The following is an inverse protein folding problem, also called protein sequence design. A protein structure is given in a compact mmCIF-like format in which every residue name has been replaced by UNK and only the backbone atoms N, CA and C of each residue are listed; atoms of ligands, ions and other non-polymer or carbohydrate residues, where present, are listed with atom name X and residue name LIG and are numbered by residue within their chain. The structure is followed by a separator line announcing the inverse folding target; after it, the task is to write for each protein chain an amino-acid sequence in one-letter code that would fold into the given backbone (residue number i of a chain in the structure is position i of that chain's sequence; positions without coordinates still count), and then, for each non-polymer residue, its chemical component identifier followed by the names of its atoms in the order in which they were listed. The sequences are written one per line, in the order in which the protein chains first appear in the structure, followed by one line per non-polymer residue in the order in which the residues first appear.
data_IF_997757009632
#
_entry.id   IF_997757009632
#
_cell.length_a   1.000
_cell.length_b   1.000
_cell.length_c   1.000
_cell.angle_alpha   90.00
_cell.angle_beta   90.00
_cell.angle_gamma   90.00
#
_symmetry.space_group_name_H-M   'P 1'
#
loop_
_entity.id
_entity.type
_entity.pdbx_description
1 polymer ?
#
# COMPACT_ATOMS: atom_id res chain seq x y z
N UNK A 1 22.79 -9.90 2.06
CA UNK A 1 22.21 -8.89 1.70
C UNK A 1 21.90 -8.20 2.91
N UNK A 2 22.26 -6.77 3.22
CA UNK A 2 21.98 -6.09 4.67
C UNK A 2 20.56 -6.11 5.09
N UNK A 3 20.11 -6.26 6.27
CA UNK A 3 18.74 -6.08 7.08
C UNK A 3 18.39 -4.92 6.83
N UNK A 4 17.32 -4.58 5.68
CA UNK A 4 17.00 -3.15 5.59
C UNK A 4 16.21 -3.02 7.63
N UNK A 5 16.79 -2.31 8.51
CA UNK A 5 16.27 -2.04 9.84
C UNK A 5 15.13 -1.50 9.76
N UNK A 6 14.16 -2.26 10.14
CA UNK A 6 12.86 -1.31 10.33
C UNK A 6 12.65 0.55 10.57
N UNK A 7 13.12 1.31 9.52
CA UNK A 7 13.06 2.69 9.30
C UNK A 7 11.29 2.25 9.29
N UNK A 8 10.68 2.85 10.00
CA UNK A 8 8.88 2.88 10.24
C UNK A 8 8.54 3.22 9.15
N UNK A 9 8.41 2.17 8.25
CA UNK A 9 7.68 2.07 7.15
C UNK A 9 6.29 2.54 7.21
N UNK A 10 6.17 4.13 7.03
CA UNK A 10 5.00 4.39 6.40
C UNK A 10 3.81 4.94 5.55
N UNK A 11 2.70 4.95 5.38
CA UNK A 11 1.62 4.82 4.69
C UNK A 11 0.05 4.56 5.00
N UNK A 12 -0.54 4.46 3.95
CA UNK A 12 -1.72 3.90 4.00
C UNK A 12 -2.19 3.66 2.77
N UNK A 13 -3.36 2.97 2.54
CA UNK A 13 -4.05 2.28 1.81
C UNK A 13 -5.32 2.29 1.88
N UNK A 14 -6.00 3.49 0.47
CA UNK A 14 -7.52 3.67 0.44
C UNK A 14 -7.63 2.66 0.02
N UNK A 15 -8.83 2.45 0.10
CA UNK A 15 -9.83 1.64 -0.51
C UNK A 15 -11.65 1.86 -0.65
N UNK A 16 -11.58 1.75 -1.77
CA UNK A 16 -13.24 2.59 -2.15
C UNK A 16 -14.47 1.42 -1.80
N UNK A 17 -15.27 2.05 -0.65
CA UNK A 17 -16.23 0.88 -0.28
C UNK A 17 -16.67 0.77 1.64
N UNK A 18 -17.12 -0.04 2.00
CA UNK A 18 -17.84 -0.05 3.52
C UNK A 18 -16.30 -0.55 4.62
N UNK A 19 -16.71 0.44 5.21
CA UNK A 19 -15.59 -0.03 6.85
C UNK A 19 -15.75 -1.39 6.67
N UNK A 20 -16.69 -1.85 6.51
CA UNK A 20 -16.86 -3.48 7.17
C UNK A 20 -15.85 -4.68 6.82
N UNK A 21 -16.53 -3.82 5.26
CA UNK A 21 -15.62 -4.74 4.09
C UNK A 21 -14.15 -5.03 3.76
N UNK A 22 -13.80 -3.43 4.61
CA UNK A 22 -12.63 -3.75 4.94
C UNK A 22 -11.51 -3.95 6.06
N UNK A 23 -12.49 -4.11 7.24
CA UNK A 23 -11.74 -4.75 8.15
C UNK A 23 -11.92 -6.10 8.18
N UNK A 24 -12.75 -6.84 7.62
CA UNK A 24 -12.90 -8.42 6.84
C UNK A 24 -12.28 -8.55 6.18
N UNK A 25 -11.54 -7.42 5.74
CA UNK A 25 -9.96 -8.18 4.63
C UNK A 25 -9.13 -7.74 5.24
N UNK A 26 -8.44 -6.75 6.31
CA UNK A 26 -7.65 -6.63 7.65
C UNK A 26 -7.36 -8.06 8.28
N UNK A 27 -8.89 -8.39 8.90
CA UNK A 27 -9.14 -9.46 9.71
C UNK A 27 -8.25 -10.82 9.22
N UNK A 28 -8.13 -11.19 8.01
CA UNK A 28 -7.61 -12.42 7.43
C UNK A 28 -6.40 -12.12 6.70
N UNK A 29 -5.71 -10.55 7.08
CA UNK A 29 -4.41 -10.72 6.61
C UNK A 29 -3.59 -10.80 7.86
N UNK A 30 -2.49 -9.73 7.42
CA UNK A 30 -1.07 -10.19 8.67
C UNK A 30 -0.69 -8.92 9.07
N UNK A 31 -1.51 -7.83 8.89
CA UNK A 31 -1.08 -6.54 9.50
C UNK A 31 -2.52 -6.10 10.25
N UNK A 32 -2.08 -5.78 11.41
CA UNK A 32 -3.38 -4.66 12.29
C UNK A 32 -3.43 -3.85 11.51
N UNK A 33 -4.30 -2.94 11.83
CA UNK A 33 -4.58 -1.50 10.59
C UNK A 33 -5.48 -0.80 11.55
N UNK A 34 -5.32 0.16 11.44
CA UNK A 34 -6.89 1.15 11.49
C UNK A 34 -7.58 1.44 10.53
N UNK A 35 -8.28 1.55 10.73
CA UNK A 35 -9.91 1.51 9.68
C UNK A 35 -10.38 2.36 9.73
N UNK A 36 -9.88 3.63 9.32
CA UNK A 36 -10.53 4.97 8.91
C UNK A 36 -11.62 5.49 8.12
N UNK A 37 -13.27 5.66 8.45
CA UNK A 37 -13.45 6.17 7.27
C UNK A 37 -12.96 7.35 6.78
N UNK A 38 -13.47 7.77 5.41
CA UNK A 38 -12.76 9.10 4.81
C UNK A 38 -13.92 9.45 3.45
N UNK A 39 -15.38 9.68 4.06
CA UNK A 39 -16.17 9.34 2.93
C UNK A 39 -16.71 8.21 2.55
N UNK A 40 -16.04 8.35 0.75
CA UNK A 40 -16.41 6.57 0.21
C UNK A 40 -15.42 6.53 -0.03
N UNK A 41 -14.29 6.44 0.47
CA UNK A 41 -13.08 5.98 1.07
C UNK A 41 -12.33 5.45 2.38
N UNK A 42 -12.08 4.46 2.77
CA UNK A 42 -11.20 3.66 3.22
C UNK A 42 -10.07 3.96 3.98
N UNK A 43 -9.37 4.37 5.03
CA UNK A 43 -7.96 4.47 4.89
C UNK A 43 -7.84 3.69 6.17
N UNK A 44 -6.53 2.57 5.33
CA UNK A 44 -6.18 1.55 6.11
C UNK A 44 -4.32 1.64 6.47
N UNK A 45 -4.40 2.29 7.45
CA UNK A 45 -3.18 2.55 7.94
C UNK A 45 -2.61 1.62 8.70
N UNK A 46 -1.28 1.27 8.59
CA UNK A 46 -0.78 0.42 9.65
C UNK A 46 -0.70 0.53 11.33
N UNK A 47 -1.51 -0.27 12.26
CA UNK A 47 -1.85 0.36 13.62
C UNK A 47 -0.54 -0.26 14.36
N UNK A 48 0.64 -1.00 13.36
CA UNK A 48 1.86 -1.51 14.77
C UNK A 48 2.90 -1.81 13.46
N UNK A 49 4.10 -1.81 14.32
CA UNK A 49 5.40 -0.98 13.38
C UNK A 49 5.85 -2.55 13.00
N UNK A 50 5.43 -3.67 13.14
CA UNK A 50 5.59 -5.08 12.75
C UNK A 50 4.40 -5.43 11.92
N UNK A 51 4.57 -6.69 10.82
CA UNK A 51 3.23 -7.53 10.84
C UNK A 51 3.25 -8.68 12.02
N UNK A 52 1.92 -9.32 11.68
CA UNK A 52 2.00 -10.92 12.42
C UNK A 52 2.83 -12.17 12.14
N UNK A 53 3.48 -11.59 10.99
CA UNK A 53 3.97 -12.64 10.04
C UNK A 53 5.69 -12.43 10.63
N UNK A 54 6.89 -13.42 10.39
CA UNK A 54 7.90 -13.13 10.97
C UNK A 54 8.39 -13.24 9.44
N UNK A 55 10.32 -12.67 9.42
CA UNK A 55 10.44 -12.56 7.84
C UNK A 55 10.65 -13.84 7.10
N UNK A 56 10.42 -13.11 5.65
CA UNK A 56 10.60 -11.84 5.18
C UNK A 56 9.31 -10.32 5.43
N UNK A 57 8.21 -11.66 5.98
CA UNK A 57 6.77 -11.07 5.85
C UNK A 57 6.41 -9.92 7.32
N UNK A 58 7.79 -9.70 7.83
CA UNK A 58 7.72 -8.80 9.04
C UNK A 58 7.54 -7.06 8.96
N UNK A 59 7.75 -6.57 7.78
CA UNK A 59 7.75 -5.34 7.12
C UNK A 59 6.02 -5.24 6.68
N UNK A 60 5.05 -4.24 7.86
CA UNK A 60 3.55 -4.14 7.66
C UNK A 60 2.96 -3.33 6.28
N UNK A 61 4.32 -2.36 6.13
CA UNK A 61 3.56 -1.94 4.71
C UNK A 61 3.80 -2.68 3.18
N UNK A 62 5.22 -3.19 3.06
CA UNK A 62 4.90 -4.55 2.23
C UNK A 62 4.32 -5.41 2.17
N UNK A 63 3.55 -5.37 3.24
CA UNK A 63 2.69 -7.37 3.77
C UNK A 63 1.03 -6.50 3.28
N UNK A 64 0.67 -5.01 3.62
CA UNK A 64 0.00 -4.46 3.06
C UNK A 64 -0.42 -4.57 2.21
N UNK A 65 0.83 -4.08 0.87
CA UNK A 65 0.96 -3.39 -0.01
C UNK A 65 0.91 -5.09 -1.06
N UNK A 66 1.57 -5.62 -0.87
CA UNK A 66 2.02 -6.90 -1.49
C UNK A 66 0.40 -8.65 -1.75
N UNK A 67 -0.47 -7.68 -0.84
CA UNK A 67 -1.63 -8.62 -0.72
C UNK A 67 -2.46 -8.45 -1.61
N UNK A 68 -3.13 -9.37 -1.85
CA UNK A 68 -4.13 -9.38 -2.92
C UNK A 68 -5.45 -8.76 -2.54
N UNK A 69 -5.92 -7.64 -3.34
CA UNK A 69 -7.36 -7.02 -3.18
C UNK A 69 -8.47 -7.90 -3.66
N UNK A 70 -9.69 -7.99 -3.16
CA UNK A 70 -10.83 -8.65 -3.50
C UNK A 70 -11.51 -7.48 -4.51
N UNK A 71 -11.90 -7.27 -5.55
CA UNK A 71 -13.12 -6.63 -6.46
C UNK A 71 -13.76 -6.15 -5.89
N UNK A 72 -14.13 -6.72 -4.58
CA UNK A 72 -15.31 -5.46 -3.50
C UNK A 72 -14.78 -4.38 -3.19
N UNK A 73 -13.86 -4.79 -2.61
CA UNK A 73 -13.05 -3.14 -2.38
C UNK A 73 -12.04 -2.71 -3.06
N UNK A 74 -12.16 -2.39 -4.65
CA UNK A 74 -11.40 -2.00 -5.62
C UNK A 74 -12.50 -0.73 -6.06
N UNK A 75 -11.80 0.08 -6.67
CA UNK A 75 -10.51 0.86 -6.54
C UNK A 75 -9.46 0.49 -5.67
N UNK A 76 -8.26 0.75 -5.44
CA UNK A 76 -7.32 1.20 -4.25
C UNK A 76 -6.10 1.15 -4.48
N UNK A 77 -5.72 2.36 -3.58
CA UNK A 77 -4.57 3.47 -3.79
C UNK A 77 -3.91 3.16 -2.38
N UNK A 78 -2.33 2.86 -2.90
CA UNK A 78 -1.56 2.83 -1.42
C UNK A 78 -0.13 4.19 -1.79
N UNK A 79 -0.28 4.65 -0.65
CA UNK A 79 0.95 5.87 -0.49
C UNK A 79 1.77 5.27 0.54
N UNK A 80 3.24 5.33 0.09
CA UNK A 80 3.81 4.74 1.30
C UNK A 80 5.18 5.39 0.81
N UNK A 81 6.17 5.67 2.50
CA UNK A 81 7.43 5.88 2.34
C UNK A 81 8.27 4.85 2.32
N UNK A 82 9.37 4.48 1.85
CA UNK A 82 9.88 3.68 1.78
C UNK A 82 11.43 3.97 1.64
N UNK A 83 12.53 4.26 2.71
CA UNK A 83 13.53 4.63 2.80
C UNK A 83 13.45 6.21 2.76
N UNK A 84 13.56 6.67 1.72
CA UNK A 84 13.62 7.92 1.21
C UNK A 84 12.88 8.05 -0.53
N UNK A 85 12.06 7.29 -0.56
CA UNK A 85 11.34 7.41 -2.07
C UNK A 85 10.00 7.07 -1.35
N UNK A 86 9.01 8.00 -2.36
CA UNK A 86 7.57 7.56 -2.17
C UNK A 86 7.40 6.74 -3.26
N UNK A 87 6.52 5.45 -2.74
CA UNK A 87 5.42 4.34 -3.59
C UNK A 87 4.40 4.36 -3.59
N UNK A 88 3.84 4.67 -4.62
CA UNK A 88 2.32 4.59 -4.96
C UNK A 88 1.89 3.35 -5.60
N UNK A 89 1.09 2.75 -5.00
CA UNK A 89 0.52 1.51 -5.83
C UNK A 89 -1.07 1.42 -6.20
N UNK A 90 -1.48 1.21 -7.66
CA UNK A 90 -2.47 1.53 -7.92
C UNK A 90 -3.17 0.30 -8.69
N UNK A 91 -4.67 -0.09 -8.07
CA UNK A 91 -5.22 -1.05 -7.94
C UNK A 91 -6.37 -0.98 -8.68
N UNK A 92 -6.50 -0.77 -9.95
CA UNK A 92 -7.82 -0.26 -10.67
C UNK A 92 -9.01 -1.07 -10.39
N UNK A 93 -10.11 -0.86 -10.75
CA UNK A 93 -11.24 -1.79 -10.62
C UNK A 93 -11.44 -2.89 -11.99
N UNK A 94 -11.50 -4.02 -12.07
CA UNK A 94 -11.91 -4.81 -13.43
C UNK A 94 -11.27 -6.01 -13.44
N UNK A 95 -11.51 -7.39 -14.25
CA UNK A 95 -11.33 -8.67 -14.08
C UNK A 95 -10.06 -8.20 -14.86
N UNK A 96 -9.02 -9.17 -14.29
CA UNK A 96 -7.68 -8.98 -14.99
C UNK A 96 -7.29 -7.66 -15.04
N UNK A 97 -7.59 -6.70 -14.14
CA UNK A 97 -6.91 -5.57 -13.80
C UNK A 97 -5.73 -5.72 -12.64
N UNK A 98 -4.31 -5.87 -13.16
CA UNK A 98 -3.27 -5.52 -12.43
C UNK A 98 -3.06 -4.45 -11.53
N UNK A 99 -1.68 -4.46 -10.78
CA UNK A 99 -1.50 -4.05 -9.56
C UNK A 99 -0.09 -2.74 -10.43
N UNK A 100 -0.01 -1.69 -10.22
CA UNK A 100 0.42 -1.00 -11.15
C UNK A 100 1.65 0.07 -10.38
N UNK A 101 2.38 0.29 -10.10
CA UNK A 101 3.38 0.91 -9.42
C UNK A 101 3.86 1.99 -9.78
N UNK A 102 4.10 3.62 -9.00
CA UNK A 102 5.12 4.50 -9.06
C UNK A 102 5.54 4.51 -7.85
N UNK A 103 7.40 4.47 -8.49
CA UNK A 103 7.73 4.89 -7.41
C UNK A 103 8.82 6.63 -7.82
N UNK A 104 8.96 7.23 -6.49
CA UNK A 104 9.65 8.65 -7.19
C UNK A 104 10.53 8.68 -5.80
N UNK A 105 11.63 9.46 -6.48
CA UNK A 105 12.68 9.53 -5.36
C UNK A 105 12.92 11.16 -5.80
N UNK A 106 13.56 11.84 -4.05
CA UNK A 106 13.73 13.42 -3.97
C UNK A 106 14.77 13.56 -5.25
N UNK A 107 14.57 14.59 -6.19
CA UNK A 107 15.67 15.32 -6.72
C UNK A 107 16.23 14.14 -8.27
N UNK A 108 16.04 13.12 -8.18
CA UNK A 108 15.61 12.10 -9.60
C UNK A 108 14.14 11.99 -10.19
N UNK A 109 13.25 12.29 -9.35
CA UNK A 109 11.74 12.30 -10.04
C UNK A 109 11.26 10.62 -9.82
N UNK A 110 10.62 10.39 -11.20
CA UNK A 110 10.09 9.02 -11.08
C UNK A 110 11.43 8.39 -11.51
N UNK A 111 11.27 7.14 -10.90
CA UNK A 111 12.36 5.40 -10.79
C UNK A 111 11.64 4.84 -11.72
N UNK A 112 12.52 4.09 -12.80
CA UNK A 112 12.46 3.04 -13.21
C UNK A 112 12.35 1.81 -12.80
N UNK A 113 11.43 0.48 -11.84
CA UNK A 113 11.86 -0.44 -11.05
C UNK A 113 11.24 -1.85 -12.57
N UNK A 114 12.44 -2.38 -13.10
CA UNK A 114 11.79 -3.06 -14.18
C UNK A 114 10.74 -4.67 -13.67
N UNK A 115 11.11 -4.94 -12.41
CA UNK A 115 10.14 -5.95 -12.07
C UNK A 115 8.91 -5.32 -11.63
N UNK A 116 8.19 -3.91 -11.97
CA UNK A 116 7.14 -3.65 -11.47
C UNK A 116 6.29 -3.12 -12.77
N UNK A 117 5.30 -3.32 -13.04
CA UNK A 117 4.30 -2.74 -13.82
C UNK A 117 4.38 -1.41 -13.51
N UNK A 118 4.27 -0.59 -14.29
CA UNK A 118 4.73 1.30 -14.28
C UNK A 118 3.09 1.79 -14.17
N UNK A 119 2.95 2.15 -13.05
CA UNK A 119 1.47 3.31 -13.50
C UNK A 119 1.64 4.46 -14.33
N UNK A 120 0.67 4.54 -14.67
CA UNK A 120 0.55 6.05 -15.75
C UNK A 120 -0.11 7.14 -14.98
N UNK A 121 0.02 8.39 -14.98
CA UNK A 121 -1.33 9.49 -14.63
C UNK A 121 -2.85 9.59 -14.66
N UNK A 122 -2.91 8.46 -16.03
CA UNK A 122 -4.46 8.08 -16.27
C UNK A 122 -4.77 7.10 -15.89
N UNK A 123 -3.66 6.15 -15.16
CA UNK A 123 -4.26 4.99 -13.78
C UNK A 123 -5.08 5.86 -12.73
N UNK A 124 -3.97 6.61 -12.40
CA UNK A 124 -3.88 7.04 -11.11
C UNK A 124 -5.39 7.99 -10.97
N UNK A 125 -5.53 9.04 -12.15
CA UNK A 125 -6.89 9.03 -11.95
C UNK A 125 -8.25 8.87 -12.16
N UNK A 126 -7.89 7.39 -12.93
CA UNK A 126 -8.77 6.76 -12.79
C UNK A 126 -9.37 5.95 -12.20
N UNK A 127 -8.22 5.29 -11.11
CA UNK A 127 -8.70 4.69 -9.51
C UNK A 127 -9.44 5.83 -8.91
N UNK A 128 -8.70 7.28 -8.86
CA UNK A 128 -8.93 7.82 -7.83
C UNK A 128 -10.26 8.59 -8.16
N UNK A 129 -10.69 8.25 -9.21
CA UNK A 129 -12.00 8.87 -10.07
C UNK A 129 -11.72 10.43 -9.55
N UNK A 130 -10.77 11.16 -10.38
CA UNK A 130 -10.61 12.53 -9.95
C UNK A 130 -10.93 13.83 -10.82
N UNK A 131 -11.12 14.56 -10.70
CA UNK A 131 -11.66 15.86 -11.07
C UNK A 131 -10.72 16.31 -11.95
N UNK A 132 -9.05 16.30 -11.39
CA UNK A 132 -8.16 16.67 -12.38
C UNK A 132 -7.56 15.32 -13.33
N UNK A 133 -7.56 16.72 -14.67
CA UNK A 133 -7.20 15.54 -15.83
C UNK A 133 -5.40 14.88 -15.64
N UNK A 134 -5.27 13.97 -16.26
CA UNK A 134 -4.02 13.40 -16.35
C UNK A 134 -2.81 14.51 -16.40
N UNK A 135 -2.83 15.18 -17.09
CA UNK A 135 -1.62 16.26 -17.41
C UNK A 135 -1.55 17.36 -15.93
N UNK A 136 -2.37 17.01 -15.16
CA UNK A 136 -2.07 17.89 -13.74
C UNK A 136 -1.12 16.58 -12.71
N UNK A 137 -1.99 15.45 -12.76
CA UNK A 137 -0.92 14.44 -12.13
C UNK A 137 0.31 14.51 -12.83
N UNK A 138 0.25 14.50 -13.86
CA UNK A 138 1.96 14.23 -14.72
C UNK A 138 2.24 15.33 -14.11
N UNK A 139 2.48 16.90 -14.65
CA UNK A 139 2.77 17.75 -13.64
C UNK A 139 3.93 17.23 -11.94
N UNK A 140 2.54 17.03 -11.29
CA UNK A 140 3.39 16.69 -9.80
C UNK A 140 4.57 15.77 -10.04
N UNK A 141 4.22 14.52 -10.75
CA UNK A 141 4.78 13.25 -11.05
C UNK A 141 6.11 13.82 -11.87
N UNK A 142 6.57 15.03 -12.71
CA UNK A 142 7.64 15.17 -12.89
C UNK A 142 8.10 16.04 -12.43
N UNK A 143 7.62 16.84 -10.96
CA UNK A 143 8.42 17.76 -10.05
C UNK A 143 8.94 16.64 -9.50
N UNK A 144 10.61 17.40 -9.42
CA UNK A 144 11.80 16.80 -8.23
C UNK A 144 12.18 17.08 -7.01
N UNK A 145 11.38 18.27 -6.78
CA UNK A 145 11.22 19.31 -5.60
C UNK A 145 11.02 18.35 -4.67
N UNK A 146 11.06 19.15 -2.98
CA UNK A 146 10.79 18.46 -2.02
C UNK A 146 11.10 17.10 -1.40
N UNK A 147 10.21 16.27 -0.14
CA UNK A 147 10.35 15.04 0.38
C UNK A 147 9.70 14.33 -0.09
N UNK A 148 9.75 13.10 -0.09
CA UNK A 148 8.64 11.78 -0.15
C UNK A 148 7.34 12.08 0.66
N UNK A 149 6.82 12.59 1.63
CA UNK A 149 5.77 12.61 2.21
C UNK A 149 5.02 13.96 1.69
N UNK A 150 6.02 14.96 1.36
CA UNK A 150 5.47 16.20 1.04
C UNK A 150 4.63 16.45 -0.45
N UNK A 151 5.94 15.46 -1.41
CA UNK A 151 5.42 14.96 -2.56
C UNK A 151 3.82 13.79 -2.87
N UNK A 152 3.93 12.39 -1.49
CA UNK A 152 2.79 11.93 -1.60
C UNK A 152 1.37 12.97 -1.74
N UNK A 153 1.24 13.48 -0.23
CA UNK A 153 0.39 14.57 -0.21
C UNK A 153 -0.28 15.66 -1.08
N UNK A 154 1.21 16.12 -2.12
CA UNK A 154 0.62 16.78 -3.25
C UNK A 154 -0.11 16.19 -4.09
N UNK A 155 0.60 14.95 -4.26
CA UNK A 155 -0.15 13.82 -5.51
C UNK A 155 -1.94 13.71 -5.36
N UNK A 156 -2.09 12.86 -3.56
CA UNK A 156 -3.28 12.80 -3.12
C UNK A 156 -4.10 14.26 -2.67
N UNK A 157 -3.67 15.40 -3.34
CA UNK A 157 -4.72 16.63 -2.90
C UNK A 157 -4.79 17.17 -4.36
N UNK A 158 -4.13 16.83 -5.13
CA UNK A 158 -4.18 16.45 -6.99
C UNK A 158 -4.71 15.87 -7.33
N UNK A 159 -5.55 14.58 -6.76
CA UNK A 159 -6.49 13.43 -6.93
C UNK A 159 -7.27 14.00 -6.56
N UNK A 160 -7.68 14.44 -5.48
CA UNK A 160 -8.64 14.86 -4.58
C UNK A 160 -8.84 13.90 -3.95
N UNK A 161 -7.92 12.79 -3.35
CA UNK A 161 -8.19 11.95 -2.50
C UNK A 161 -8.19 12.59 -0.99
N UNK A 162 -8.84 12.11 0.11
CA UNK A 162 -8.94 12.07 1.13
C UNK A 162 -7.47 11.81 2.20
N UNK A 163 -7.31 12.14 3.44
CA UNK A 163 -6.45 11.11 4.39
C UNK A 163 -4.88 11.47 4.49
N UNK A 164 -4.86 12.51 3.48
CA UNK A 164 -3.15 13.12 3.43
C UNK A 164 -2.47 13.68 4.44
N UNK A 165 -3.40 14.15 5.70
CA UNK A 165 -2.82 14.17 6.77
C UNK A 165 -2.41 12.94 7.48
N UNK A 166 -2.77 12.05 7.37
CA UNK A 166 -2.47 10.51 7.38
C UNK A 166 -1.14 10.23 7.36
N UNK A 167 -0.46 10.66 6.70
CA UNK A 167 1.01 10.27 6.05
C UNK A 167 1.99 11.46 6.71
N UNK A 168 1.25 12.07 7.53
CA UNK A 168 2.27 13.19 8.48
C UNK A 168 2.77 12.26 9.53
N UNK A 169 4.17 12.36 10.05
CA UNK A 169 4.55 11.75 11.18
C UNK A 169 3.71 12.82 12.80
N UNK A 170 3.71 11.15 13.44
CA UNK A 170 2.75 11.54 14.59
C UNK A 170 1.61 11.86 14.57
N UNK A 171 0.74 11.72 12.86
CA UNK A 171 -0.52 11.80 13.16
C UNK A 171 -1.06 10.50 13.96
N UNK A 172 -2.25 10.81 14.68
CA UNK A 172 -3.13 9.67 15.27
C UNK A 172 -4.30 9.50 14.17
N UNK A 173 -4.59 8.55 14.04
CA UNK A 173 -5.69 8.44 12.91
C UNK A 173 -7.10 7.96 13.81
N UNK A 174 -8.23 8.25 13.80
CA UNK A 174 -9.27 7.74 14.88
C UNK A 174 -10.18 7.25 14.15
N UNK A 175 -9.93 6.15 13.72
CA UNK A 175 -10.49 5.04 13.50
C UNK A 175 -10.69 3.63 13.85
N UNK A 176 -11.31 2.66 13.84
CA UNK A 176 -11.12 1.27 14.19
C UNK A 176 -10.07 0.53 14.37
N UNK A 177 -9.22 0.25 15.19
CA UNK A 177 -8.16 -0.64 15.08
C UNK A 177 -8.51 -2.05 15.16
N UNK A 178 -8.27 -3.07 14.06
CA UNK A 178 -8.90 -4.39 13.42
C UNK A 178 -7.44 -4.49 12.99
N UNK A 179 -7.18 -6.35 14.58
CA UNK A 179 -6.16 -6.99 14.40
C UNK A 179 -6.79 -7.93 13.29
N UNK A 180 -5.85 -8.82 12.69
CA UNK A 180 -5.30 -10.61 12.13
C UNK A 180 -6.03 -11.42 13.33
N UNK A 181 -7.35 -12.64 12.22
CA UNK A 181 -6.98 -13.30 13.51
C UNK A 181 -5.92 -14.20 13.51
N UNK A 182 -5.93 -15.05 14.64
CA UNK A 182 -5.06 -16.20 14.93
C UNK A 182 -4.99 -16.75 13.46
N UNK A 183 -6.09 -17.44 13.50
CA UNK A 183 -6.12 -19.04 12.26
C UNK A 183 -5.85 -17.84 11.35
N UNK A 184 -6.58 -16.77 10.41
CA UNK A 184 -5.49 -16.30 9.36
C UNK A 184 -4.01 -16.34 9.47
N UNK A 185 -3.35 -15.62 10.15
CA UNK A 185 -2.20 -15.80 10.87
C UNK A 185 -1.75 -17.00 10.54
N UNK A 186 -2.16 -18.44 11.66
CA UNK A 186 -1.46 -19.33 11.53
C UNK A 186 -1.74 -20.30 10.28
N UNK A 187 -2.90 -19.56 9.59
CA UNK A 187 -2.58 -21.09 7.91
C UNK A 187 -1.77 -19.77 6.80
N UNK A 188 -1.54 -18.63 7.07
CA UNK A 188 -0.36 -18.25 6.42
C UNK A 188 0.90 -18.84 6.36
N UNK A 189 1.61 -18.87 7.97
CA UNK A 189 2.40 -19.41 8.11
C UNK A 189 2.73 -20.90 8.34
N UNK A 190 1.58 -21.69 8.07
CA UNK A 190 1.32 -23.09 7.38
C UNK A 190 1.81 -23.52 6.25
N UNK A 191 1.25 -22.81 4.88
CA UNK A 191 1.47 -22.45 3.81
C UNK A 191 3.05 -22.21 3.71
N UNK A 192 3.39 -21.20 4.42
CA UNK A 192 4.99 -20.67 4.40
C UNK A 192 6.14 -21.84 4.70
N UNK A 193 5.87 -22.53 5.70
CA UNK A 193 6.08 -24.09 5.56
C UNK A 193 5.88 -25.35 4.97
N UNK A 194 5.35 -25.19 3.97
CA UNK A 194 4.91 -25.96 2.96
C UNK A 194 5.94 -26.02 2.03
N UNK A 195 5.46 -24.33 1.86
CA UNK A 195 6.31 -24.04 0.71
C UNK A 195 7.76 -24.24 0.84
N UNK A 196 8.34 -23.94 1.85
CA UNK A 196 9.90 -24.16 2.08
C UNK A 196 10.10 -25.52 2.08
N UNK A 197 9.38 -26.53 2.58
CA UNK A 197 9.81 -27.77 2.59
C UNK A 197 9.76 -28.39 0.51
N UNK A 198 9.31 -28.03 0.13
CA UNK A 198 8.71 -28.36 -1.20
C UNK A 198 10.12 -27.71 -2.37
N UNK A 199 10.57 -26.38 -1.56
CA UNK A 199 11.75 -26.02 -2.00
C UNK A 199 12.86 -26.82 -1.92
N UNK A 200 12.85 -27.18 -0.81
CA UNK A 200 14.22 -27.98 0.20
C UNK A 200 14.63 -28.84 -0.78
N UNK A 201 13.54 -29.77 -1.10
CA UNK A 201 13.39 -30.99 -1.79
C UNK A 201 13.65 -31.10 -3.40
N UNK A 202 12.91 -29.64 -3.80
CA UNK A 202 13.16 -29.60 -5.02
C UNK A 202 14.86 -29.48 -5.53
N UNK A 203 15.79 -28.54 -4.54
CA UNK A 203 16.80 -28.35 -4.25
C UNK A 203 18.07 -29.76 -4.07
N UNK A 204 16.98 -30.56 -3.70
CA UNK A 204 18.41 -31.11 -3.09
C UNK A 204 17.83 -32.39 -3.96
N UNK A 205 16.99 -32.54 -5.51
CA UNK A 205 17.12 -33.68 -6.81
C UNK A 205 17.89 -32.61 -7.82
#
# INVERSE_FOLDING_TARGET
MPRQSARASRGLLLVRGEPARASGWVRRGLVACEVVPQGEWIALVPAEPASRAGAPYDDPVATLVGRPLPGRIRPALGFFVVGDRAVVSVRPRGWRATQRWLVWEPGEGRVRTPALEVARPTDLVAAAHARSGPGAVAAVVADRSGDATGWLRTLMATLGLPGSDLLTAGASPRGQVVAPTAQAVARFESRMAEQARHRAEMEES
#
